data_IF_147953189246
#
_entry.id   IF_147953189246
#
_cell.length_a   1.000
_cell.length_b   1.000
_cell.length_c   1.000
_cell.angle_alpha   90.00
_cell.angle_beta   90.00
_cell.angle_gamma   90.00
#
_symmetry.space_group_name_H-M   'P 1'
#
loop_
_entity.id
_entity.type
_entity.pdbx_description
1 polymer ?
#
# COMPACT_ATOMS: atom_id res chain seq x y z
N UNK A 1 5.73 36.74 -58.41
CA UNK A 1 6.36 36.16 -57.04
C UNK A 1 5.70 35.27 -55.84
N UNK A 2 5.48 34.13 -56.20
CA UNK A 2 5.60 32.84 -55.30
C UNK A 2 5.26 32.95 -53.84
N UNK A 3 4.19 33.74 -53.75
CA UNK A 3 4.08 33.96 -51.84
C UNK A 3 2.97 32.76 -51.44
N UNK A 4 2.97 31.82 -52.54
CA UNK A 4 1.82 30.50 -52.38
C UNK A 4 2.64 29.74 -51.96
N UNK A 5 4.13 29.44 -52.48
CA UNK A 5 5.31 28.36 -52.17
C UNK A 5 5.55 28.52 -51.00
N UNK A 6 5.69 30.26 -49.80
CA UNK A 6 5.81 30.26 -48.78
C UNK A 6 5.27 29.97 -47.66
N UNK A 7 4.05 29.71 -48.10
CA UNK A 7 2.80 29.84 -47.19
C UNK A 7 2.79 28.25 -47.06
N UNK A 8 3.08 27.56 -47.71
CA UNK A 8 2.58 25.64 -47.86
C UNK A 8 4.47 25.12 -47.05
N UNK A 9 5.85 25.88 -46.90
CA UNK A 9 6.55 25.73 -46.38
C UNK A 9 6.81 26.14 -44.73
N UNK A 10 5.96 27.40 -44.51
CA UNK A 10 5.28 27.83 -43.20
C UNK A 10 4.83 27.09 -42.36
N UNK A 11 3.71 26.31 -43.21
CA UNK A 11 2.80 25.13 -42.14
C UNK A 11 3.32 24.24 -41.69
N UNK A 12 4.26 23.41 -42.81
CA UNK A 12 5.14 22.11 -42.43
C UNK A 12 6.25 22.58 -41.33
N UNK A 13 6.68 23.57 -40.88
CA UNK A 13 7.80 23.54 -39.89
C UNK A 13 6.77 23.58 -38.39
N UNK A 14 5.69 24.10 -38.37
CA UNK A 14 4.81 23.86 -37.26
C UNK A 14 4.45 22.39 -36.66
N UNK A 15 4.87 21.47 -37.73
CA UNK A 15 4.80 20.20 -37.19
C UNK A 15 5.72 19.53 -36.46
N UNK A 16 6.62 20.22 -35.88
CA UNK A 16 8.14 19.51 -35.22
C UNK A 16 8.22 20.21 -33.96
N UNK A 17 7.57 20.63 -33.37
CA UNK A 17 7.09 21.24 -32.19
C UNK A 17 6.39 20.64 -31.26
N UNK A 18 7.03 19.39 -31.09
CA UNK A 18 6.18 17.59 -30.21
C UNK A 18 6.34 18.63 -29.03
N UNK A 19 5.58 19.09 -27.97
CA UNK A 19 5.72 19.31 -26.69
C UNK A 19 6.00 17.79 -25.84
N UNK A 20 7.57 17.57 -25.02
CA UNK A 20 7.20 16.55 -24.26
C UNK A 20 7.06 16.74 -23.37
N UNK A 21 5.91 16.11 -23.00
CA UNK A 21 4.96 15.96 -21.64
C UNK A 21 6.40 15.16 -20.58
N UNK A 22 7.32 15.96 -19.51
CA UNK A 22 7.80 15.21 -18.69
C UNK A 22 6.72 14.17 -18.20
N UNK A 23 7.40 12.66 -18.40
CA UNK A 23 6.82 11.69 -17.84
C UNK A 23 6.70 11.18 -16.58
N UNK A 24 5.60 11.42 -15.59
CA UNK A 24 5.51 11.33 -14.53
C UNK A 24 6.41 10.48 -14.02
N UNK A 25 6.85 11.42 -12.86
CA UNK A 25 8.31 10.89 -12.21
C UNK A 25 7.35 10.59 -10.83
N UNK A 26 7.58 9.45 -10.37
CA UNK A 26 6.66 8.65 -9.47
C UNK A 26 6.50 9.10 -8.27
N UNK A 27 5.50 9.32 -7.72
CA UNK A 27 5.38 10.02 -6.31
C UNK A 27 6.56 9.29 -5.33
N UNK A 28 7.36 9.85 -5.11
CA UNK A 28 8.63 9.19 -4.26
C UNK A 28 7.71 8.76 -2.60
N UNK A 29 7.71 7.43 -2.69
CA UNK A 29 6.88 6.50 -1.23
C UNK A 29 7.62 7.37 -0.36
N UNK A 30 5.97 7.54 0.29
CA UNK A 30 6.83 8.14 1.92
C UNK A 30 7.56 7.77 2.59
N UNK A 31 8.54 8.32 2.94
CA UNK A 31 9.67 7.55 3.55
C UNK A 31 9.07 7.04 5.17
N UNK A 32 9.07 5.86 5.68
CA UNK A 32 8.35 5.37 6.83
C UNK A 32 9.02 5.37 7.64
N UNK A 33 9.04 6.14 9.15
CA UNK A 33 9.92 6.31 10.26
C UNK A 33 10.17 5.24 11.25
N UNK A 34 8.90 4.47 11.08
CA UNK A 34 8.15 3.42 11.73
C UNK A 34 9.58 2.26 11.96
N UNK A 35 9.85 1.93 13.50
CA UNK A 35 11.30 0.77 13.73
C UNK A 35 9.55 -0.57 13.61
N UNK A 36 9.60 -1.99 13.24
CA UNK A 36 9.17 -2.92 13.74
C UNK A 36 9.51 -3.18 15.67
N UNK A 37 8.63 -2.85 16.82
CA UNK A 37 9.21 -3.27 17.97
C UNK A 37 8.76 -5.14 18.35
N UNK A 38 7.85 -5.78 17.08
CA UNK A 38 7.59 -6.84 17.37
C UNK A 38 7.47 -7.98 16.08
N UNK A 39 8.38 -9.39 16.13
CA UNK A 39 7.22 -9.73 14.79
C UNK A 39 6.07 -10.14 14.98
N UNK A 40 5.96 -10.85 13.80
CA UNK A 40 4.47 -11.19 14.01
C UNK A 40 3.97 -12.34 14.79
N UNK A 41 4.72 -13.11 14.66
CA UNK A 41 5.07 -14.87 15.24
C UNK A 41 5.02 -13.87 16.78
N UNK A 42 5.70 -13.54 17.47
CA UNK A 42 5.83 -12.96 19.04
C UNK A 42 4.78 -12.18 19.72
N UNK A 43 3.77 -10.96 18.58
CA UNK A 43 2.85 -10.32 18.33
C UNK A 43 1.55 -11.30 18.48
N UNK A 44 1.28 -12.59 17.70
CA UNK A 44 0.89 -13.42 18.16
C UNK A 44 0.52 -14.74 19.25
N UNK A 45 1.68 -14.57 19.66
CA UNK A 45 1.80 -15.67 20.99
C UNK A 45 1.80 -14.58 22.49
N UNK A 46 1.34 -13.20 22.38
CA UNK A 46 0.91 -12.29 23.40
C UNK A 46 -0.70 -12.61 23.42
N UNK A 47 -1.59 -13.41 22.69
CA UNK A 47 -2.76 -13.88 22.41
C UNK A 47 -3.21 -15.04 23.62
N UNK A 48 -2.17 -16.43 23.84
CA UNK A 48 -2.29 -17.21 24.38
C UNK A 48 -1.59 -16.69 25.86
N UNK A 49 -0.92 -16.02 25.51
CA UNK A 49 -0.04 -15.39 26.86
C UNK A 49 -1.18 -14.42 28.07
N UNK A 50 -1.86 -13.44 27.06
CA UNK A 50 -2.91 -12.75 27.97
C UNK A 50 -4.10 -13.80 28.17
N UNK A 51 -4.55 -15.09 27.79
CA UNK A 51 -5.78 -15.70 27.89
C UNK A 51 -7.10 -15.74 26.90
N UNK A 52 -6.34 -15.03 25.52
CA UNK A 52 -7.36 -15.02 24.53
C UNK A 52 -7.80 -13.11 24.23
N UNK A 53 -8.57 -12.92 23.56
CA UNK A 53 -9.05 -11.95 23.31
C UNK A 53 -9.07 -10.57 23.89
N UNK A 54 -7.88 -9.10 23.71
CA UNK A 54 -7.66 -7.69 24.53
C UNK A 54 -7.43 -6.84 23.63
N UNK A 55 -7.66 -5.74 24.71
CA UNK A 55 -7.33 -4.43 24.13
C UNK A 55 -5.93 -4.12 24.15
N UNK A 56 -5.23 -4.02 22.93
CA UNK A 56 -4.05 -3.41 22.99
C UNK A 56 -3.14 -1.91 23.39
N UNK A 57 -2.92 -1.84 24.51
CA UNK A 57 -3.03 -0.49 25.12
C UNK A 57 -1.27 0.08 24.89
N UNK A 58 -0.54 -1.49 24.58
CA UNK A 58 0.65 -1.33 24.90
C UNK A 58 1.85 -0.23 23.24
N UNK A 59 2.25 -0.02 22.73
CA UNK A 59 3.29 0.75 21.86
C UNK A 59 3.72 -0.51 20.90
N UNK A 60 2.57 -1.24 20.62
CA UNK A 60 3.68 -2.50 19.40
C UNK A 60 3.35 -1.91 18.13
N UNK A 61 4.29 -2.27 17.67
CA UNK A 61 4.25 -1.89 16.05
C UNK A 61 4.86 -3.25 15.44
N UNK A 62 4.10 -3.60 14.32
CA UNK A 62 4.61 -4.79 13.52
C UNK A 62 4.71 -4.11 12.01
N UNK A 63 4.87 -5.02 11.16
CA UNK A 63 5.22 -4.76 9.91
C UNK A 63 5.21 -6.16 8.94
N UNK A 64 5.11 -6.24 8.06
CA UNK A 64 4.74 -7.03 7.32
C UNK A 64 4.43 -6.81 5.47
N UNK A 65 4.55 -7.71 4.53
CA UNK A 65 4.83 -7.53 3.41
C UNK A 65 2.83 -7.91 3.11
N UNK A 66 2.03 -7.17 2.29
CA UNK A 66 0.48 -6.91 2.20
C UNK A 66 0.54 -8.85 0.74
N UNK A 67 -0.07 -9.80 1.44
CA UNK A 67 -0.37 -10.90 0.64
C UNK A 67 -1.61 -11.03 -0.26
N UNK A 68 -2.61 -10.08 0.14
CA UNK A 68 -4.00 -10.85 -0.23
C UNK A 68 -4.40 -9.40 -0.70
N UNK A 69 -5.23 -9.42 -2.09
CA UNK A 69 -5.74 -8.31 -2.72
C UNK A 69 -7.34 -8.32 -2.68
N UNK A 70 -7.73 -7.67 -2.32
CA UNK A 70 -9.60 -7.71 -2.68
C UNK A 70 -10.19 -7.45 -3.74
N UNK A 71 -9.08 -6.85 -5.12
CA UNK A 71 -9.53 -6.35 -6.06
C UNK A 71 -10.77 -7.46 -7.17
N UNK A 72 -10.18 -8.99 -6.56
CA UNK A 72 -11.23 -9.55 -7.20
C UNK A 72 -12.33 -9.72 -6.73
N UNK A 73 -12.79 -9.32 -5.31
CA UNK A 73 -13.75 -9.99 -4.41
C UNK A 73 -13.51 -10.52 -3.55
N UNK A 74 -12.16 -11.33 -3.33
CA UNK A 74 -12.34 -13.25 -2.34
C UNK A 74 -11.95 -12.36 -1.11
N UNK A 75 -11.28 -10.95 -0.87
CA UNK A 75 -11.21 -10.52 0.19
C UNK A 75 -12.27 -9.60 0.72
N UNK A 76 -12.64 -9.98 1.58
CA UNK A 76 -13.40 -8.68 2.00
C UNK A 76 -13.54 -7.96 3.25
N UNK A 77 -12.90 -6.70 3.30
CA UNK A 77 -12.95 -5.91 4.67
C UNK A 77 -12.10 -5.91 5.74
N UNK A 78 -10.86 -6.89 5.26
CA UNK A 78 -9.89 -7.79 5.56
C UNK A 78 -9.03 -7.85 4.49
N UNK A 79 -7.86 -7.99 5.11
CA UNK A 79 -6.32 -8.29 4.62
C UNK A 79 -5.36 -9.08 5.45
N UNK A 80 -4.02 -9.75 4.82
CA UNK A 80 -3.06 -10.27 6.00
C UNK A 80 -2.01 -9.48 5.06
N UNK A 81 -1.04 -9.57 6.30
CA UNK A 81 0.32 -9.05 6.01
C UNK A 81 1.13 -10.39 6.92
N UNK A 82 1.81 -10.40 5.80
CA UNK A 82 3.25 -11.15 6.74
C UNK A 82 4.52 -11.06 6.59
N UNK A 83 5.22 -11.16 7.82
CA UNK A 83 6.94 -11.05 7.66
C UNK A 83 7.60 -12.58 7.59
N UNK A 84 9.00 -12.64 8.21
CA UNK A 84 9.28 -13.97 7.75
C UNK A 84 9.13 -14.85 8.79
N UNK A 85 8.49 -14.74 10.09
CA UNK A 85 7.92 -15.31 10.92
C UNK A 85 6.38 -15.95 10.77
N UNK A 86 5.88 -15.30 10.82
CA UNK A 86 3.92 -15.46 10.89
C UNK A 86 2.89 -14.47 9.67
N UNK A 87 2.17 -14.91 9.77
CA UNK A 87 1.06 -14.46 8.80
C UNK A 87 -0.32 -13.78 9.55
N UNK A 88 -0.69 -12.63 9.47
CA UNK A 88 -1.78 -12.22 10.42
C UNK A 88 -2.77 -11.53 9.67
N UNK A 89 -3.86 -11.75 10.25
CA UNK A 89 -5.30 -10.92 9.52
C UNK A 89 -5.46 -9.36 10.08
N UNK A 90 -5.45 -8.68 8.92
CA UNK A 90 -6.08 -7.23 9.45
C UNK A 90 -7.32 -7.55 8.82
N UNK A 91 -8.47 -6.88 10.48
CA UNK A 91 -9.89 -6.22 10.10
C UNK A 91 -10.11 -4.80 9.42
N UNK A 92 -9.94 -4.09 8.75
CA UNK A 92 -10.32 -3.09 8.42
C UNK A 92 -10.99 -2.69 8.41
N UNK A 93 -12.27 -3.63 7.87
CA UNK A 93 -14.01 -2.78 7.98
C UNK A 93 -14.43 -1.73 6.70
N UNK A 94 -13.16 -1.45 5.33
CA UNK A 94 -13.50 -1.16 4.21
C UNK A 94 -12.82 -2.31 3.07
N UNK A 95 -13.67 -1.74 2.06
CA UNK A 95 -13.97 -2.37 0.86
C UNK A 95 -12.87 -1.42 -0.12
N UNK A 96 -12.52 -1.85 -0.90
CA UNK A 96 -11.48 -1.67 -2.08
C UNK A 96 -10.23 -1.15 -1.18
N UNK A 97 -9.96 -2.20 -0.74
CA UNK A 97 -8.26 -1.88 -0.13
C UNK A 97 -6.96 -1.72 -0.94
N UNK A 98 -7.31 -2.85 -2.13
CA UNK A 98 -6.40 -2.52 -3.24
C UNK A 98 -6.19 -1.34 -3.73
N UNK A 99 -7.07 -0.43 -3.61
CA UNK A 99 -6.36 0.65 -3.57
C UNK A 99 -5.15 1.53 -3.01
N UNK A 100 -5.43 1.34 -1.90
CA UNK A 100 -4.41 1.97 -0.55
C UNK A 100 -3.29 1.39 -0.35
N UNK A 101 -3.31 -0.19 -0.76
CA UNK A 101 -2.72 -1.30 0.03
C UNK A 101 -2.27 -2.28 -1.03
N UNK A 102 -1.07 -2.15 -1.90
CA UNK A 102 -0.75 -2.69 -3.06
C UNK A 102 -0.31 -4.57 -2.14
N UNK A 103 -0.52 -5.27 -3.14
CA UNK A 103 0.24 -6.38 -3.07
C UNK A 103 1.53 -6.48 -3.19
N UNK A 104 2.66 -7.13 -2.46
CA UNK A 104 4.08 -7.17 -2.26
C UNK A 104 4.57 -5.84 -1.25
N UNK A 105 3.78 -5.13 -1.25
CA UNK A 105 4.12 -3.81 -0.38
C UNK A 105 3.85 -3.70 0.87
N UNK A 106 5.10 -3.53 1.78
CA UNK A 106 5.27 -3.04 3.11
C UNK A 106 4.56 -2.40 3.75
N UNK A 107 3.87 -2.68 5.05
CA UNK A 107 3.04 -1.98 5.77
C UNK A 107 3.12 -2.18 7.28
N UNK A 108 3.21 -0.87 7.63
CA UNK A 108 3.40 -0.88 9.12
C UNK A 108 2.06 -0.64 10.03
N UNK A 109 2.08 -1.74 11.04
CA UNK A 109 0.45 -0.88 12.22
C UNK A 109 0.93 -0.98 13.10
N UNK A 110 0.62 0.38 13.68
CA UNK A 110 0.53 0.63 15.24
C UNK A 110 -0.82 -0.17 15.76
N UNK A 111 -0.58 -1.00 16.77
CA UNK A 111 -1.53 -1.83 17.02
C UNK A 111 -2.20 -1.41 18.34
N UNK A 112 -1.43 -0.11 19.01
CA UNK A 112 -2.06 0.86 20.60
C UNK A 112 -3.98 0.88 19.50
N UNK A 113 -4.23 0.65 20.69
CA UNK A 113 -5.81 1.07 20.66
C UNK A 113 -6.58 -0.34 19.50
N UNK A 114 -5.91 -1.14 19.35
CA UNK A 114 -6.78 -2.12 18.47
C UNK A 114 -7.22 -2.96 19.11
N UNK A 115 -8.02 -4.11 18.75
CA UNK A 115 -8.39 -5.15 19.36
C UNK A 115 -7.67 -6.38 18.88
N UNK A 116 -7.22 -7.31 19.69
CA UNK A 116 -6.59 -9.01 19.17
C UNK A 116 -7.82 -9.38 19.79
N UNK A 117 -8.09 -10.74 18.33
CA UNK A 117 -8.92 -11.60 18.32
C UNK A 117 -8.26 -12.84 17.71
N UNK A 118 -8.94 -13.79 17.99
CA UNK A 118 -8.91 -15.14 17.23
C UNK A 118 -10.11 -15.09 15.93
N UNK A 119 -9.69 -15.65 14.75
CA UNK A 119 -10.69 -16.24 14.40
C UNK A 119 -11.35 -17.42 14.40
N UNK A 120 -12.10 -17.94 14.92
CA UNK A 120 -13.23 -19.44 15.29
C UNK A 120 -14.27 -19.45 15.87
#
# INVERSE_FOLDING_TARGET
MNAKKYILGIVAALMLVGCYEDFDIPAVDPTVTLTPTHTIAEFKAMFNERGGAFDITDDIVIAGKVTTSDETGNFYKNMYIQDETAGIELRIGKSGLYNDYKLGQTIYVKANGLRMGSYG
#
